data_IF_227555837751
#
_entry.id   IF_227555837751
#
_cell.length_a   1.000
_cell.length_b   1.000
_cell.length_c   1.000
_cell.angle_alpha   90.00
_cell.angle_beta   90.00
_cell.angle_gamma   90.00
#
_symmetry.space_group_name_H-M   'P 1'
#
loop_
_entity.id
_entity.type
_entity.pdbx_description
1 polymer ?
#
# COMPACT_ATOMS: atom_id res chain seq x y z
N UNK A 1 7.91 1.92 13.94
CA UNK A 1 7.21 2.77 14.63
C UNK A 1 5.90 2.39 14.46
N UNK A 2 4.49 3.11 14.47
CA UNK A 2 3.56 2.58 14.44
C UNK A 2 2.84 2.17 12.94
N UNK A 3 3.49 2.92 11.77
CA UNK A 3 3.21 3.01 10.30
C UNK A 3 3.50 1.59 9.87
N UNK A 4 4.83 1.21 10.38
CA UNK A 4 5.66 -0.13 9.64
C UNK A 4 4.83 -1.17 10.25
N UNK A 5 3.83 -0.99 11.31
CA UNK A 5 3.70 -1.84 11.88
C UNK A 5 2.57 -2.34 10.96
N UNK A 6 1.31 -1.48 10.64
CA UNK A 6 0.56 -1.46 9.26
C UNK A 6 0.90 -1.98 8.43
N UNK A 7 2.48 -1.62 7.51
CA UNK A 7 2.52 -2.45 6.48
C UNK A 7 3.15 -3.91 6.80
N UNK A 8 3.83 -4.23 7.89
CA UNK A 8 3.75 -5.47 8.27
C UNK A 8 2.47 -6.53 8.25
N UNK A 9 1.12 -5.54 8.37
CA UNK A 9 0.26 -6.54 8.86
C UNK A 9 -0.60 -6.56 7.18
N UNK A 10 -0.38 -5.79 5.68
CA UNK A 10 -0.53 -6.79 4.72
C UNK A 10 0.16 -7.06 4.34
N UNK A 11 1.54 -7.25 4.84
CA UNK A 11 2.54 -8.62 3.77
C UNK A 11 2.07 -9.77 4.60
N UNK A 12 1.84 -9.56 5.95
CA UNK A 12 1.25 -10.95 6.52
C UNK A 12 -0.34 -11.61 6.16
N UNK A 13 -1.25 -10.54 5.67
CA UNK A 13 -2.58 -10.48 4.93
C UNK A 13 -2.28 -11.72 3.85
N UNK A 14 -1.28 -10.86 3.04
CA UNK A 14 -0.84 -11.54 1.50
C UNK A 14 -0.29 -12.60 1.78
N UNK A 15 0.69 -13.17 2.52
CA UNK A 15 1.20 -14.27 2.62
C UNK A 15 0.51 -14.91 3.35
N UNK A 16 -0.20 -15.29 4.37
CA UNK A 16 -1.52 -15.71 4.34
C UNK A 16 -2.35 -16.49 3.19
N UNK A 17 -2.93 -15.61 2.65
CA UNK A 17 -3.82 -15.47 1.26
C UNK A 17 -3.31 -16.86 0.23
N UNK A 18 -1.61 -16.50 0.17
CA UNK A 18 -1.08 -17.11 -0.64
C UNK A 18 -0.77 -18.60 -0.42
N UNK A 19 -1.10 -18.90 0.92
CA UNK A 19 -0.55 -20.42 1.19
C UNK A 19 -1.76 -20.81 1.70
N UNK A 20 -2.50 -20.24 1.94
CA UNK A 20 -4.02 -20.86 2.06
C UNK A 20 -5.13 -19.65 2.14
N UNK A 21 -6.76 -20.21 1.70
CA UNK A 21 -7.42 -19.59 1.24
C UNK A 21 -8.40 -19.05 2.34
N UNK A 22 -7.41 -18.45 3.29
CA UNK A 22 -8.25 -18.27 4.55
C UNK A 22 -9.00 -16.84 5.13
N UNK A 23 -8.29 -15.37 4.08
CA UNK A 23 -8.63 -14.51 3.84
C UNK A 23 -9.49 -14.23 3.01
N UNK A 24 -10.81 -13.85 3.51
CA UNK A 24 -11.81 -12.99 2.26
C UNK A 24 -11.46 -11.94 2.13
N UNK A 25 -12.03 -11.85 0.68
CA UNK A 25 -11.84 -10.71 -0.38
C UNK A 25 -12.50 -9.40 0.82
N UNK A 26 -13.48 -9.26 1.51
CA UNK A 26 -14.20 -8.13 2.25
C UNK A 26 -12.43 -7.50 3.09
N UNK A 27 -11.99 -8.51 3.43
CA UNK A 27 -10.75 -7.69 4.39
C UNK A 27 -9.96 -7.39 3.63
N UNK A 28 -9.97 -7.75 2.35
CA UNK A 28 -8.55 -6.14 1.47
C UNK A 28 -9.68 -5.32 1.43
N UNK A 29 -10.56 -5.92 0.63
CA UNK A 29 -11.80 -4.09 0.74
C UNK A 29 -11.65 -2.89 1.71
N UNK A 30 -11.68 -3.59 2.79
CA UNK A 30 -12.14 -2.79 3.95
C UNK A 30 -10.41 -2.41 4.24
N UNK A 31 -9.54 -2.94 4.60
CA UNK A 31 -7.91 -2.44 4.47
C UNK A 31 -7.32 -1.63 3.43
N UNK A 32 -8.15 -1.56 2.19
CA UNK A 32 -7.60 -0.79 1.07
C UNK A 32 -9.02 0.50 1.94
N UNK A 33 -9.95 0.56 1.96
CA UNK A 33 -10.51 1.59 2.32
C UNK A 33 -10.14 2.32 3.33
N UNK A 34 -9.66 2.08 4.52
CA UNK A 34 -9.48 2.55 5.65
C UNK A 34 -7.78 3.04 5.74
N UNK A 35 -7.23 2.76 5.04
CA UNK A 35 -5.92 3.35 4.93
C UNK A 35 -5.19 3.67 3.50
N UNK A 36 -5.82 3.12 2.60
CA UNK A 36 -5.30 3.98 1.29
C UNK A 36 -6.26 4.71 0.59
N UNK A 37 -7.51 4.17 0.27
CA UNK A 37 -8.61 5.11 -0.13
C UNK A 37 -9.57 6.00 0.37
N UNK A 38 -9.08 6.34 2.03
CA UNK A 38 -9.14 7.34 2.88
C UNK A 38 -7.85 8.55 2.87
N UNK A 39 -8.17 9.58 2.15
CA UNK A 39 -6.64 10.50 1.66
C UNK A 39 -6.74 10.81 2.80
N UNK A 40 -7.04 10.80 4.06
CA UNK A 40 -6.92 11.84 5.73
C UNK A 40 -5.83 10.78 6.04
N UNK A 41 -6.22 9.53 6.01
CA UNK A 41 -5.79 8.47 6.84
C UNK A 41 -4.10 7.94 5.93
N UNK A 42 -4.49 8.24 4.19
CA UNK A 42 -3.48 7.74 3.84
C UNK A 42 -2.03 9.14 3.81
N UNK A 43 -2.46 10.04 3.71
CA UNK A 43 -1.32 11.21 3.98
C UNK A 43 -0.73 11.08 5.26
N UNK A 44 -1.59 10.80 6.39
CA UNK A 44 -1.15 10.20 7.78
C UNK A 44 -0.30 9.21 8.40
N UNK A 45 -0.41 8.39 7.31
CA UNK A 45 0.25 6.71 6.90
C UNK A 45 2.06 7.35 6.46
N UNK A 46 1.86 8.17 5.16
CA UNK A 46 2.59 8.19 4.20
C UNK A 46 3.72 9.75 5.07
N UNK A 47 2.78 10.78 5.49
CA UNK A 47 3.80 11.82 6.80
C UNK A 47 4.62 10.41 7.87
N UNK A 48 4.16 9.56 8.49
CA UNK A 48 4.73 9.21 9.31
C UNK A 48 5.57 8.10 8.89
N UNK A 49 5.89 7.61 8.20
CA UNK A 49 6.27 6.55 7.18
C UNK A 49 6.01 6.14 5.59
N UNK A 50 6.91 6.71 4.79
CA UNK A 50 6.44 6.85 3.34
C UNK A 50 6.80 5.27 2.47
N UNK A 51 7.29 4.79 2.85
CA UNK A 51 8.20 3.24 2.83
C UNK A 51 7.11 2.52 3.09
N UNK A 52 6.56 2.83 4.37
CA UNK A 52 5.66 2.17 4.45
C UNK A 52 4.01 2.03 3.54
N UNK A 53 4.07 3.58 3.71
CA UNK A 53 2.56 3.88 2.74
C UNK A 53 3.15 2.83 0.96
N UNK A 54 4.10 3.05 0.79
CA UNK A 54 4.63 2.37 -0.58
C UNK A 54 4.33 0.84 -0.64
N UNK A 55 4.96 0.67 0.88
CA UNK A 55 4.45 -0.77 1.18
C UNK A 55 2.68 -1.22 0.56
N UNK A 56 2.42 -0.48 1.35
CA UNK A 56 0.86 -1.16 2.17
C UNK A 56 -0.24 -1.19 0.83
N UNK A 57 0.55 0.05 -0.32
CA UNK A 57 -0.17 -0.01 -1.42
C UNK A 57 0.31 -0.64 -2.73
N UNK A 58 1.83 -1.28 -2.59
CA UNK A 58 2.17 -2.47 -3.46
C UNK A 58 1.88 -3.88 -3.17
N UNK A 59 1.25 -3.62 -2.16
CA UNK A 59 0.85 -4.64 -1.15
C UNK A 59 -0.71 -5.56 -1.79
N UNK A 60 -1.08 -4.11 -2.21
CA UNK A 60 -2.64 -4.12 -2.22
C UNK A 60 -2.77 -4.68 -4.14
N UNK A 61 -2.12 -4.14 -4.63
CA UNK A 61 -1.77 -4.28 -6.42
C UNK A 61 -1.09 -5.65 -6.30
N UNK A 62 -0.35 -6.13 -5.78
CA UNK A 62 0.22 -7.56 -5.27
C UNK A 62 -0.81 -8.54 -5.37
N UNK A 63 -1.85 -8.16 -4.25
CA UNK A 63 -2.87 -9.00 -4.13
C UNK A 63 -3.50 -9.19 -5.20
N UNK A 64 -4.19 -8.00 -6.15
CA UNK A 64 -4.66 -8.58 -7.08
C UNK A 64 -4.28 -8.87 -8.12
N UNK A 65 -2.96 -8.76 -8.79
CA UNK A 65 -2.41 -9.10 -10.32
C UNK A 65 -2.03 -10.28 -9.81
N UNK A 66 -2.44 -11.18 -8.15
CA UNK A 66 -2.33 -12.50 -8.10
C UNK A 66 -3.49 -13.02 -7.85
N UNK A 67 -4.67 -12.63 -8.23
CA UNK A 67 -6.17 -12.88 -8.38
C UNK A 67 -6.46 -13.37 -7.15
N UNK A 68 -5.85 -12.82 -5.75
CA UNK A 68 -6.36 -13.25 -4.01
C UNK A 68 -6.98 -12.10 -3.65
N UNK A 69 -6.92 -10.84 -4.30
CA UNK A 69 -8.00 -9.90 -4.60
C UNK A 69 -8.78 -9.42 -5.23
N UNK A 70 -10.00 -9.44 -5.51
CA UNK A 70 -10.64 -8.95 -6.39
C UNK A 70 -11.49 -7.42 -6.04
N UNK A 71 -11.50 -6.16 -6.88
CA UNK A 71 -11.87 -5.45 -6.60
C UNK A 71 -12.11 -4.64 -8.28
N UNK A 72 -12.65 -3.38 -8.17
CA UNK A 72 -13.12 -3.11 -9.73
C UNK A 72 -11.85 -2.08 -10.02
N UNK A 73 -12.39 -1.93 -11.28
CA UNK A 73 -11.30 -1.27 -12.25
C UNK A 73 -10.59 0.35 -11.83
N UNK A 74 -12.04 0.98 -11.28
CA UNK A 74 -11.71 1.69 -10.75
C UNK A 74 -10.68 2.44 -9.24
N UNK A 75 -11.05 1.12 -8.54
CA UNK A 75 -10.03 1.21 -7.51
C UNK A 75 -8.24 0.67 -7.65
N UNK A 76 -8.86 -0.33 -9.02
CA UNK A 76 -7.18 -0.72 -9.24
C UNK A 76 -6.15 0.87 -9.60
N UNK A 77 -7.10 1.44 -10.64
CA UNK A 77 -6.26 3.04 -11.15
C UNK A 77 -6.06 3.48 -10.42
N UNK A 78 -7.17 3.89 -9.47
CA UNK A 78 -6.65 4.97 -8.09
C UNK A 78 -5.49 4.31 -7.50
N UNK A 79 -5.24 3.37 -6.98
CA UNK A 79 -4.02 2.38 -6.15
C UNK A 79 -2.65 2.44 -7.27
N UNK A 80 -2.81 2.57 -8.48
CA UNK A 80 -1.48 2.69 -9.31
C UNK A 80 -1.56 4.30 -9.57
N UNK A 81 -2.03 5.07 -9.31
CA UNK A 81 -1.75 6.92 -9.34
C UNK A 81 -1.24 6.84 -7.84
N UNK A 82 -1.62 6.53 -7.07
CA UNK A 82 -1.34 6.72 -5.36
C UNK A 82 0.14 5.94 -5.20
N UNK A 83 0.46 5.16 -6.26
CA UNK A 83 1.77 4.80 -6.16
C UNK A 83 2.67 5.56 -6.22
N UNK A 84 2.17 5.46 -8.04
CA UNK A 84 3.09 6.59 -8.68
C UNK A 84 3.68 7.90 -8.17
N UNK A 85 2.45 8.13 -7.38
CA UNK A 85 2.75 9.92 -6.83
C UNK A 85 3.82 9.82 -5.21
N UNK A 86 3.30 8.41 -4.29
CA UNK A 86 4.47 8.01 -3.79
C UNK A 86 5.98 7.97 -4.51
N UNK A 87 5.93 6.96 -5.44
CA UNK A 87 7.11 6.89 -5.79
C UNK A 87 8.13 7.97 -6.13
N UNK A 88 7.32 8.88 -6.91
CA UNK A 88 8.05 10.37 -7.45
C UNK A 88 8.20 10.82 -6.17
N UNK A 89 7.29 11.29 -4.94
CA UNK A 89 7.95 11.36 -3.72
C UNK A 89 9.05 10.98 -3.44
N UNK A 90 8.89 9.81 -2.79
CA UNK A 90 10.43 9.47 -2.26
C UNK A 90 11.49 9.58 -3.05
N UNK A 91 11.66 9.59 -5.07
CA UNK A 91 12.63 9.43 -5.67
C UNK A 91 13.15 11.24 -5.09
N UNK A 92 12.36 12.04 -5.24
CA UNK A 92 12.39 13.65 -5.14
C UNK A 92 13.37 13.57 -3.75
N UNK A 93 12.81 12.90 -2.56
CA UNK A 93 13.51 12.97 -0.92
C UNK A 93 14.86 12.40 -1.53
N UNK A 94 14.69 10.98 -2.20
CA UNK A 94 16.35 10.62 -2.31
C UNK A 94 17.51 11.43 -2.83
N UNK A 95 16.91 11.89 -4.00
CA UNK A 95 17.60 13.10 -5.21
C UNK A 95 18.27 14.26 -4.37
N UNK A 96 17.33 14.76 -3.51
CA UNK A 96 17.66 16.09 -2.69
C UNK A 96 19.03 15.52 -0.92
N UNK A 97 18.77 14.72 -0.69
CA UNK A 97 19.40 13.89 -0.18
C UNK A 97 20.80 12.93 -0.62
N UNK A 98 21.27 12.37 -1.62
CA UNK A 98 21.73 11.91 -2.36
C UNK A 98 22.86 13.34 -3.36
N UNK A 99 22.31 14.06 -3.59
CA UNK A 99 23.05 15.52 -4.38
C UNK A 99 24.07 16.09 -3.36
N UNK A 100 24.24 16.67 -1.91
CA UNK A 100 24.99 16.79 -1.04
C UNK A 100 25.93 15.65 -0.92
N UNK A 101 27.27 15.77 -1.59
CA UNK A 101 28.81 15.69 -1.70
C UNK A 101 29.74 16.39 -2.52
#
# INVERSE_FOLDING_TARGET
NGAAEIAHRFTYMLGWSATTDAVDNWVYDQAAQTFVLDDVMRERLAAANPEAARNTIGRLLEASSRGIWQTDDDTLDRLHELHADLEDRLEGVLGEKGGAT
#
